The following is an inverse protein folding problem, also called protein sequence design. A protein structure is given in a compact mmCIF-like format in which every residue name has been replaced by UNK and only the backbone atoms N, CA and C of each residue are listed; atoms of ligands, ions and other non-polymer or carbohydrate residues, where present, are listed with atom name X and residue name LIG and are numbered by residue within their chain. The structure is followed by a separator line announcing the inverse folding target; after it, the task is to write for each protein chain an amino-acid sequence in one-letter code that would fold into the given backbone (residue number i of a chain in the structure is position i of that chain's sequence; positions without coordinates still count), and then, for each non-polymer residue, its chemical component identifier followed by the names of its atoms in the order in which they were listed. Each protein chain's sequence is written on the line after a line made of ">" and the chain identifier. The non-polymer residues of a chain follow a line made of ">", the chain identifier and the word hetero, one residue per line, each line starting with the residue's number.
data_IF_118483587443
#
_entry.id   IF_118483587443
#
_cell.length_a   1.000
_cell.length_b   1.000
_cell.length_c   1.000
_cell.angle_alpha   90.00
_cell.angle_beta   90.00
_cell.angle_gamma   90.00
#
_symmetry.space_group_name_H-M   'P 1'
#
loop_
_entity.id
_entity.type
_entity.pdbx_description
1 polymer ?
#
# COMPACT_ATOMS: atom_id res chain seq x y z
N UNK A 1 -5.40 24.84 -22.36
CA UNK A 1 -5.10 25.06 -21.10
C UNK A 1 -3.64 23.81 -21.65
N UNK A 2 -1.90 24.05 -20.84
CA UNK A 2 -1.57 22.51 -20.50
C UNK A 2 -2.39 22.57 -19.23
N UNK A 3 -1.65 21.11 -19.28
CA UNK A 3 -2.09 20.47 -17.51
C UNK A 3 -1.10 20.97 -16.82
N UNK A 4 -1.39 21.48 -15.72
CA UNK A 4 -0.88 21.72 -14.12
C UNK A 4 0.17 20.59 -13.82
N UNK A 5 1.59 21.09 -13.97
CA UNK A 5 2.48 20.11 -13.25
C UNK A 5 2.01 19.69 -12.22
N UNK A 6 2.58 18.48 -11.33
CA UNK A 6 2.31 18.07 -9.92
C UNK A 6 3.48 17.35 -9.87
N UNK A 7 3.59 17.74 -8.24
CA UNK A 7 4.63 16.59 -7.27
C UNK A 7 3.84 15.68 -6.69
N UNK A 8 4.19 14.53 -6.87
CA UNK A 8 3.64 13.40 -5.45
C UNK A 8 4.69 13.30 -4.96
N UNK A 9 4.48 13.05 -3.81
CA UNK A 9 5.12 13.29 -2.43
C UNK A 9 4.92 12.18 -1.63
N UNK A 10 6.05 11.40 -0.93
CA UNK A 10 6.33 10.06 0.04
C UNK A 10 7.73 10.77 0.33
N UNK A 11 7.14 9.77 2.16
CA UNK A 11 8.19 9.71 2.63
C UNK A 11 9.38 9.27 2.84
N UNK A 12 9.33 8.04 1.98
CA UNK A 12 10.16 6.71 2.04
C UNK A 12 10.31 6.51 0.45
N UNK A 13 11.34 5.80 0.07
CA UNK A 13 12.29 5.15 -1.07
C UNK A 13 11.91 4.04 -0.82
N UNK A 14 11.95 3.14 0.22
CA UNK A 14 11.21 1.78 0.47
C UNK A 14 10.36 1.03 0.15
N UNK A 15 10.06 -0.37 -0.54
CA UNK A 15 8.77 -0.89 -0.94
C UNK A 15 7.51 -0.66 0.27
N UNK A 16 6.84 -0.42 0.51
CA UNK A 16 5.60 0.64 1.68
C UNK A 16 4.42 0.57 0.81
N UNK A 17 3.34 0.24 1.01
CA UNK A 17 1.95 0.53 0.35
C UNK A 17 1.90 2.21 -0.46
N UNK A 18 1.98 2.80 0.52
CA UNK A 18 1.58 4.31 0.03
C UNK A 18 2.83 4.61 -0.87
N UNK A 19 3.80 4.15 -1.04
CA UNK A 19 5.22 4.43 -2.30
C UNK A 19 4.97 3.70 -3.46
N UNK A 20 4.25 2.35 -3.17
CA UNK A 20 4.11 1.79 -4.51
C UNK A 20 3.05 2.17 -5.03
N UNK A 21 2.00 2.68 -4.25
CA UNK A 21 1.30 3.45 -4.92
C UNK A 21 1.48 5.01 -5.97
N UNK A 22 2.76 5.24 -4.91
CA UNK A 22 2.72 6.36 -5.95
C UNK A 22 3.71 6.34 -6.81
N UNK A 23 4.29 5.37 -6.64
CA UNK A 23 5.07 4.93 -8.42
C UNK A 23 4.25 4.69 -9.47
N UNK A 24 3.32 4.01 -9.02
CA UNK A 24 2.77 3.31 -10.10
C UNK A 24 1.95 4.42 -10.14
N UNK A 25 1.00 5.09 -9.99
CA UNK A 25 0.37 6.54 -10.40
C UNK A 25 1.54 7.46 -11.23
N UNK A 26 2.62 8.24 -10.62
CA UNK A 26 3.74 8.57 -11.40
C UNK A 26 3.82 8.17 -12.48
N UNK A 27 3.62 7.17 -12.91
CA UNK A 27 4.29 6.25 -14.19
C UNK A 27 3.34 5.81 -15.05
N UNK A 28 1.81 6.05 -14.33
CA UNK A 28 0.60 6.11 -15.60
C UNK A 28 0.81 7.27 -15.76
N UNK A 29 0.58 8.14 -14.66
CA UNK A 29 0.35 10.13 -15.04
C UNK A 29 1.53 10.34 -15.99
N UNK A 30 2.75 10.04 -16.48
CA UNK A 30 3.89 10.04 -17.08
C UNK A 30 3.67 9.63 -18.54
N UNK A 31 3.41 8.04 -18.45
CA UNK A 31 3.00 7.39 -20.01
C UNK A 31 1.77 8.27 -20.33
N UNK A 32 1.00 8.68 -20.11
CA UNK A 32 -0.17 9.29 -20.56
C UNK A 32 0.26 10.49 -20.97
N UNK A 33 1.19 11.39 -20.92
CA UNK A 33 2.27 12.35 -21.36
C UNK A 33 1.74 13.94 -20.22
N UNK A 34 1.40 13.50 -19.08
CA UNK A 34 0.99 14.52 -18.06
C UNK A 34 2.33 14.82 -17.47
N UNK A 35 2.49 16.15 -16.67
CA UNK A 35 4.06 16.43 -16.31
C UNK A 35 3.98 15.91 -14.92
N UNK A 36 4.40 15.12 -14.33
CA UNK A 36 4.37 14.54 -13.16
C UNK A 36 5.62 14.70 -12.54
N UNK A 37 6.51 14.82 -11.31
CA UNK A 37 7.46 14.28 -10.54
C UNK A 37 7.18 13.58 -9.42
N UNK A 38 7.85 12.61 -8.76
CA UNK A 38 7.62 11.90 -7.42
C UNK A 38 9.13 12.83 -6.68
N UNK A 39 9.20 13.16 -5.51
CA UNK A 39 9.46 13.79 -4.72
C UNK A 39 9.47 12.77 -3.01
N UNK A 40 10.89 12.43 -2.93
CA UNK A 40 10.35 11.49 -1.29
C UNK A 40 11.56 11.21 -0.98
N UNK A 41 11.97 11.19 0.41
CA UNK A 41 13.00 11.05 1.32
C UNK A 41 13.33 10.09 1.41
N UNK A 42 15.08 9.70 1.34
CA UNK A 42 16.04 8.82 1.00
C UNK A 42 17.05 9.16 0.76
N UNK A 43 18.07 8.25 0.29
CA UNK A 43 19.40 7.95 0.01
C UNK A 43 19.49 8.45 -1.83
N UNK A 44 19.88 9.41 -1.51
CA UNK A 44 19.99 9.49 -3.38
C UNK A 44 21.36 8.96 -4.40
N UNK A 45 21.84 8.13 -3.40
CA UNK A 45 22.50 7.22 -4.23
C UNK A 45 22.21 5.75 -4.20
N UNK A 46 21.14 5.53 -3.46
CA UNK A 46 20.18 4.47 -3.57
C UNK A 46 19.30 4.34 -4.64
N UNK A 47 18.54 5.11 -4.37
CA UNK A 47 17.56 5.45 -5.24
C UNK A 47 16.16 4.88 -4.97
N UNK A 48 15.15 4.71 -5.41
CA UNK A 48 13.92 3.31 -4.76
C UNK A 48 14.23 2.37 -5.34
N UNK A 49 13.57 1.41 -4.41
CA UNK A 49 13.60 -0.40 -4.09
C UNK A 49 13.57 -0.45 -5.64
N UNK A 50 13.01 -0.13 -6.57
CA UNK A 50 13.22 -0.55 -8.16
C UNK A 50 13.11 0.77 -9.33
N UNK A 51 13.68 0.22 -10.18
CA UNK A 51 13.52 1.63 -11.68
C UNK A 51 11.90 1.99 -11.23
N UNK A 52 12.32 3.37 -11.53
CA UNK A 52 11.43 4.19 -11.42
C UNK A 52 11.28 5.32 -13.32
N UNK A 53 10.36 4.62 -14.12
CA UNK A 53 9.86 5.68 -15.31
C UNK A 53 10.25 7.03 -15.36
N UNK A 54 8.92 7.35 -14.07
CA UNK A 54 9.15 8.93 -14.05
C UNK A 54 9.95 9.29 -13.50
N UNK A 55 9.91 10.59 -13.91
CA UNK A 55 10.74 11.75 -13.07
C UNK A 55 10.88 12.11 -11.48
N UNK A 56 12.26 12.05 -11.09
CA UNK A 56 12.20 11.74 -9.30
C UNK A 56 13.11 12.97 -8.75
N UNK A 57 12.65 12.94 -7.57
CA UNK A 57 13.88 13.54 -6.88
C UNK A 57 13.48 13.08 -5.38
N UNK A 58 15.12 12.81 -5.43
CA UNK A 58 15.23 12.07 -3.62
C UNK A 58 15.93 13.10 -2.59
N UNK A 59 15.38 13.88 -1.58
CA UNK A 59 15.54 14.58 -0.72
C UNK A 59 16.15 13.87 -0.06
N UNK A 60 17.44 14.09 0.47
CA UNK A 60 18.07 13.10 1.33
C UNK A 60 17.60 13.47 2.75
N UNK A 61 17.47 11.73 3.15
CA UNK A 61 16.61 11.34 4.70
C UNK A 61 17.37 12.13 5.98
N UNK A 62 16.61 12.64 7.02
CA UNK A 62 17.06 12.88 8.10
C UNK A 62 18.07 11.65 8.81
N UNK A 63 18.86 12.03 9.72
CA UNK A 63 19.64 10.50 10.47
C UNK A 63 18.78 10.25 11.19
N UNK A 64 19.11 8.98 11.43
CA UNK A 64 18.38 8.00 12.43
C UNK A 64 18.28 8.61 13.62
N UNK A 65 17.13 9.12 14.51
CA UNK A 65 16.41 9.18 15.49
C UNK A 65 16.02 8.15 16.48
N UNK A 66 16.31 8.28 17.56
CA UNK A 66 15.90 7.38 18.61
C UNK A 66 14.33 7.22 18.65
N UNK A 67 13.76 7.89 18.92
CA UNK A 67 11.76 7.86 19.11
C UNK A 67 11.31 8.06 17.56
N UNK A 68 10.12 7.56 17.61
CA UNK A 68 9.15 7.90 16.21
C UNK A 68 8.45 9.63 15.77
N UNK A 69 8.28 9.71 17.18
CA UNK A 69 8.17 11.06 17.13
C UNK A 69 9.39 12.47 16.70
N UNK A 70 10.41 11.78 17.38
CA UNK A 70 11.41 12.15 16.71
C UNK A 70 11.84 12.16 15.00
N UNK A 71 11.43 11.14 14.76
CA UNK A 71 11.59 11.16 13.15
C UNK A 71 10.37 11.08 12.61
N UNK A 72 9.28 11.43 12.61
CA UNK A 72 8.27 12.17 11.98
C UNK A 72 8.85 13.39 11.80
N UNK A 73 8.93 14.34 12.90
CA UNK A 73 8.78 15.83 12.76
C UNK A 73 10.19 15.58 12.02
N UNK A 74 11.53 15.54 12.12
CA UNK A 74 12.83 15.71 11.96
C UNK A 74 12.59 15.48 9.80
N UNK A 75 11.50 14.80 9.73
CA UNK A 75 11.45 13.94 8.18
C UNK A 75 10.48 14.94 7.76
N UNK A 76 9.73 15.91 8.23
CA UNK A 76 8.53 16.75 8.06
C UNK A 76 9.89 18.12 7.51
N UNK A 77 10.10 18.19 8.67
CA UNK A 77 10.89 19.28 8.69
C UNK A 77 12.12 19.32 7.41
N UNK A 78 12.94 18.68 7.40
CA UNK A 78 13.63 17.98 6.02
C UNK A 78 12.72 17.95 4.68
N UNK A 79 11.78 17.37 4.02
CA UNK A 79 10.60 17.18 3.08
C UNK A 79 10.89 18.48 3.17
N UNK A 80 10.25 19.05 4.09
CA UNK A 80 9.83 21.04 3.29
C UNK A 80 10.45 21.87 3.32
N UNK A 81 11.61 21.57 3.85
CA UNK A 81 13.01 22.20 3.61
C UNK A 81 13.42 21.96 1.78
N UNK A 82 13.13 20.63 1.95
CA UNK A 82 13.81 20.12 -0.15
C UNK A 82 12.61 20.71 -1.32
N UNK A 83 11.43 20.90 -0.73
CA UNK A 83 10.31 21.44 -1.27
C UNK A 83 10.19 22.50 -1.56
N UNK A 84 10.88 23.60 -0.38
CA UNK A 84 10.64 24.95 -0.60
C UNK A 84 11.62 25.86 -2.28
N UNK A 85 12.47 25.01 -2.65
CA UNK A 85 13.36 24.78 -3.71
C UNK A 85 12.71 24.36 -5.05
N UNK A 86 11.47 23.34 -4.96
CA UNK A 86 10.95 23.13 -6.06
C UNK A 86 9.19 23.46 -6.18
N UNK A 87 8.94 23.81 -5.30
CA UNK A 87 7.44 23.96 -5.02
C UNK A 87 7.11 25.39 -6.24
N UNK A 88 8.22 26.55 -6.85
CA UNK A 88 7.30 27.35 -7.47
C UNK A 88 7.01 26.51 -9.12
N UNK A 89 7.65 25.34 -9.34
CA UNK A 89 7.56 24.67 -10.46
C UNK A 89 5.88 23.68 -10.42
N UNK A 90 5.53 23.48 -9.33
CA UNK A 90 4.42 22.39 -9.52
C UNK A 90 3.18 23.29 -8.84
N UNK A 91 2.19 23.51 -9.27
CA UNK A 91 1.06 24.19 -8.64
C UNK A 91 0.38 23.58 -7.50
N UNK A 92 0.43 22.07 -7.79
CA UNK A 92 0.11 21.05 -7.41
C UNK A 92 1.05 20.28 -6.31
N UNK A 93 0.88 19.97 -4.82
CA UNK A 93 1.64 19.30 -4.70
C UNK A 93 0.41 18.02 -3.93
N UNK A 94 0.99 16.79 -3.78
CA UNK A 94 -0.02 15.60 -3.57
C UNK A 94 0.73 14.97 -2.81
N UNK A 95 0.14 14.64 -1.73
CA UNK A 95 1.51 14.37 -0.82
C UNK A 95 0.24 12.84 -0.40
N UNK A 96 1.13 11.57 -0.22
CA UNK A 96 0.57 10.58 -0.21
C UNK A 96 0.85 9.81 1.26
N UNK A 97 1.31 10.61 2.52
CA UNK A 97 1.70 10.12 3.79
C UNK A 97 1.28 11.19 4.39
N UNK A 98 1.36 11.24 6.42
CA UNK A 98 1.16 12.10 7.02
C UNK A 98 2.38 13.15 6.94
N UNK A 99 3.63 12.96 6.57
CA UNK A 99 5.09 13.40 6.56
C UNK A 99 4.98 14.47 5.48
N UNK A 100 4.32 14.08 4.65
CA UNK A 100 4.68 14.36 3.15
C UNK A 100 3.40 15.42 2.89
N UNK A 101 2.07 15.18 3.69
CA UNK A 101 1.50 15.92 3.79
C UNK A 101 1.40 17.44 4.83
N UNK A 102 2.03 17.26 5.77
CA UNK A 102 2.58 17.93 6.64
C UNK A 102 3.63 19.22 6.16
N UNK A 103 4.52 18.48 5.53
CA UNK A 103 5.93 19.53 4.46
C UNK A 103 5.03 20.03 3.75
N UNK A 104 4.15 19.58 2.90
CA UNK A 104 3.33 20.38 1.85
C UNK A 104 2.71 22.10 2.53
N UNK A 105 2.13 21.17 3.60
CA UNK A 105 1.32 22.18 3.97
C UNK A 105 2.06 23.64 4.66
N UNK A 106 3.26 22.74 5.26
CA UNK A 106 4.41 24.04 5.31
C UNK A 106 5.13 25.27 4.35
N UNK A 107 5.09 24.51 3.31
CA UNK A 107 5.28 25.24 1.79
C UNK A 107 4.41 25.98 1.75
N UNK A 108 2.96 25.29 1.41
CA UNK A 108 2.21 26.51 0.77
C UNK A 108 1.60 28.07 1.93
N UNK A 109 1.86 27.00 3.31
CA UNK A 109 1.63 28.47 3.96
C UNK A 109 2.55 29.11 4.28
N UNK A 110 4.15 29.10 3.64
CA UNK A 110 4.94 30.01 3.53
C UNK A 110 5.30 30.80 2.18
N UNK A 111 4.10 30.52 1.05
CA UNK A 111 4.57 30.53 -0.01
C UNK A 111 3.86 32.11 -0.37
N UNK A 112 2.95 32.31 0.20
CA UNK A 112 2.26 33.49 -0.23
C UNK A 112 1.25 33.38 -1.21
N UNK A 113 1.08 34.62 -2.60
CA UNK A 113 0.33 34.60 -3.03
C UNK A 113 0.38 33.65 -4.43
N UNK A 114 1.22 32.84 -4.64
CA UNK A 114 2.42 32.04 -5.16
C UNK A 114 1.71 30.50 -4.52
N UNK A 115 1.18 30.42 -3.36
CA UNK A 115 1.02 28.79 -2.74
C UNK A 115 0.32 27.64 -3.56
N UNK A 116 0.90 26.54 -3.91
CA UNK A 116 0.53 25.24 -4.13
C UNK A 116 -0.58 24.80 -3.77
N UNK A 117 -1.37 24.20 -4.45
CA UNK A 117 -2.48 23.43 -4.03
C UNK A 117 -1.74 21.84 -3.09
N UNK A 118 -2.89 21.95 -2.30
CA UNK A 118 -2.45 20.67 -1.31
C UNK A 118 -3.36 19.72 -1.41
N UNK A 119 -3.22 18.42 -2.17
CA UNK A 119 -3.89 17.52 -2.23
C UNK A 119 -3.35 15.97 -1.31
N UNK A 120 -4.03 15.32 -0.73
CA UNK A 120 -3.88 14.29 0.14
C UNK A 120 -4.48 13.43 -0.18
N UNK A 121 -3.73 12.16 -0.68
CA UNK A 121 -4.47 10.61 -0.78
C UNK A 121 -4.32 10.14 0.73
N UNK A 122 -5.75 9.55 1.68
CA UNK A 122 -5.63 9.33 2.78
C UNK A 122 -5.54 7.48 2.49
N UNK A 123 -4.79 6.82 2.50
CA UNK A 123 -4.91 5.34 2.19
C UNK A 123 -4.93 4.89 3.80
N UNK A 124 -4.93 5.33 4.85
CA UNK A 124 -5.66 4.40 5.82
C UNK A 124 -5.16 5.63 7.25
N UNK A 125 -5.48 5.76 8.31
CA UNK A 125 -5.12 6.13 9.63
C UNK A 125 -4.39 5.07 10.18
N UNK A 126 -3.48 5.94 10.99
CA UNK A 126 -1.99 4.76 11.85
C UNK A 126 -3.18 4.84 13.53
N UNK A 127 -2.43 4.12 14.15
CA UNK A 127 -2.79 4.07 15.40
C UNK A 127 -1.70 4.66 16.52
N UNK A 128 -1.58 6.03 16.67
CA UNK A 128 -0.50 6.72 17.05
C UNK A 128 -1.05 6.91 18.70
N UNK A 129 0.16 6.60 19.60
CA UNK A 129 -0.08 6.93 21.13
C UNK A 129 0.21 7.45 21.58
N UNK A 130 0.93 8.68 20.92
CA UNK A 130 1.51 10.51 21.51
C UNK A 130 0.65 11.44 21.47
N UNK A 131 0.29 12.05 21.78
CA UNK A 131 -0.98 13.09 21.58
C UNK A 131 -0.23 14.15 20.19
N UNK A 132 0.99 14.30 19.92
CA UNK A 132 1.90 15.04 19.17
C UNK A 132 2.03 14.33 18.18
N UNK A 133 1.59 12.96 18.16
CA UNK A 133 1.59 11.91 16.54
C UNK A 133 0.47 11.95 16.32
N UNK A 134 -0.86 12.11 17.03
CA UNK A 134 -2.15 11.86 16.96
C UNK A 134 -2.42 13.25 16.12
N UNK A 135 -2.09 14.48 16.93
CA UNK A 135 -2.16 16.07 16.17
C UNK A 135 -1.80 15.97 15.25
N UNK A 136 -0.50 15.36 14.64
CA UNK A 136 0.33 15.50 13.22
C UNK A 136 -0.66 14.54 12.54
N UNK A 137 -0.82 13.38 12.42
CA UNK A 137 -2.31 12.98 12.06
C UNK A 137 -3.11 13.91 11.25
N UNK A 138 -3.84 13.88 12.74
CA UNK A 138 -4.96 15.04 12.50
C UNK A 138 -4.84 16.18 10.92
N UNK A 139 -3.75 16.60 11.73
CA UNK A 139 -3.52 18.02 11.05
C UNK A 139 -2.91 17.71 9.58
N UNK A 140 -2.32 16.31 9.04
CA UNK A 140 -2.14 15.93 7.94
C UNK A 140 -3.36 15.71 6.91
N UNK A 141 -4.76 15.86 7.67
CA UNK A 141 -5.56 15.26 7.10
C UNK A 141 -6.95 16.21 6.91
N UNK A 142 -7.27 17.44 7.81
CA UNK A 142 -7.97 18.29 7.87
C UNK A 142 -7.14 19.93 7.06
N UNK A 143 -5.62 20.06 7.05
CA UNK A 143 -5.54 21.12 6.26
C UNK A 143 -5.18 21.01 4.86
N UNK A 144 -4.85 19.68 4.48
CA UNK A 144 -4.76 19.99 2.58
C UNK A 144 -6.19 20.86 1.79
N UNK A 145 -6.14 21.95 1.02
CA UNK A 145 -7.18 21.61 0.11
C UNK A 145 -7.85 21.28 -0.78
N UNK A 146 -7.71 19.54 -0.92
CA UNK A 146 -8.85 18.34 -0.92
C UNK A 146 -8.14 17.26 -0.47
N UNK A 147 -8.60 16.27 0.03
CA UNK A 147 -8.67 15.34 0.59
C UNK A 147 -9.40 14.17 -0.54
N UNK A 148 -8.57 13.01 -0.70
CA UNK A 148 -8.84 12.07 -1.49
C UNK A 148 -8.96 10.60 -0.34
N UNK A 149 -9.36 9.61 -1.31
CA UNK A 149 -9.08 8.25 -0.08
C UNK A 149 -9.60 6.83 -1.21
N UNK A 150 -9.10 6.17 -0.93
CA UNK A 150 -9.11 4.68 -2.11
C UNK A 150 -10.08 3.87 -1.77
N UNK A 151 -11.15 4.28 -0.93
CA UNK A 151 -12.08 3.20 -0.18
C UNK A 151 -13.24 4.21 -0.20
N UNK A 152 -14.69 3.71 0.10
CA UNK A 152 -15.80 3.93 0.68
C UNK A 152 -15.67 4.14 1.98
N UNK A 153 -15.13 2.80 3.01
CA UNK A 153 -14.97 3.17 4.60
C UNK A 153 -14.18 4.13 5.05
N UNK A 154 -12.94 4.59 4.27
CA UNK A 154 -12.35 5.29 4.54
C UNK A 154 -12.88 6.90 4.32
N UNK A 155 -13.62 7.20 2.97
CA UNK A 155 -14.39 8.04 3.08
C UNK A 155 -15.09 8.18 4.51
N UNK A 156 -15.91 7.21 5.08
CA UNK A 156 -16.93 7.36 5.81
C UNK A 156 -16.28 7.60 6.85
N UNK A 157 -15.05 6.78 7.75
CA UNK A 157 -14.26 7.47 8.24
C UNK A 157 -13.81 8.89 8.55
N UNK A 158 -13.25 9.42 7.81
CA UNK A 158 -12.72 10.56 7.57
C UNK A 158 -14.23 11.85 7.75
N UNK A 159 -15.03 11.31 7.47
CA UNK A 159 -16.69 12.11 7.38
C UNK A 159 -16.57 12.23 8.67
N UNK A 160 -16.71 10.70 9.74
CA UNK A 160 -17.76 10.75 10.66
C UNK A 160 -16.30 11.38 11.56
N UNK A 161 -14.82 10.71 11.85
CA UNK A 161 -13.76 11.31 13.26
C UNK A 161 -13.04 12.62 12.52
N UNK A 162 -13.48 12.90 11.28
CA UNK A 162 -12.03 14.36 10.93
C UNK A 162 -13.25 15.40 10.16
N UNK A 163 -14.43 15.60 9.92
CA UNK A 163 -15.69 16.05 9.75
C UNK A 163 -15.37 16.50 8.18
N UNK A 164 -14.20 15.79 7.52
CA UNK A 164 -13.77 16.02 6.09
C UNK A 164 -14.69 15.31 4.78
N UNK A 165 -15.19 15.96 3.52
CA UNK A 165 -15.38 15.52 2.67
C UNK A 165 -14.17 14.86 1.47
N UNK A 166 -14.02 13.76 1.29
CA UNK A 166 -13.11 13.01 0.92
C UNK A 166 -14.17 12.43 -0.73
N UNK A 167 -12.76 13.02 -1.48
CA UNK A 167 -13.28 12.42 -3.07
C UNK A 167 -12.60 10.78 -2.97
N UNK A 168 -13.16 9.92 -3.44
CA UNK A 168 -12.68 8.36 -4.07
C UNK A 168 -12.03 7.89 -4.88
N UNK A 169 -10.79 7.66 -5.15
CA UNK A 169 -10.01 7.28 -6.14
C UNK A 169 -9.23 6.20 -5.91
N UNK A 170 -10.05 5.28 -6.63
CA UNK A 170 -9.25 3.82 -6.24
C UNK A 170 -8.30 3.14 -6.96
N UNK A 171 -7.63 2.70 -6.02
CA UNK A 171 -5.93 2.03 -6.58
C UNK A 171 -6.36 1.18 -7.70
N UNK A 172 -5.31 0.95 -8.81
CA UNK A 172 -5.28 0.30 -10.03
C UNK A 172 -4.10 -0.94 -9.58
N UNK A 173 -3.81 -2.20 -10.10
CA UNK A 173 -2.67 -2.92 -10.34
C UNK A 173 -2.50 -3.29 -11.84
N UNK A 174 -1.34 -3.52 -11.87
CA UNK A 174 -0.42 -3.70 -13.08
C UNK A 174 -0.86 -5.41 -13.67
N UNK A 175 -1.71 -5.85 -14.17
CA UNK A 175 -2.26 -6.80 -14.73
C UNK A 175 -1.30 -7.51 -15.63
N UNK A 176 -0.48 -7.02 -16.51
CA UNK A 176 0.63 -7.51 -17.55
C UNK A 176 2.19 -7.92 -16.48
N UNK A 177 2.41 -6.84 -15.27
CA UNK A 177 3.56 -7.45 -14.72
C UNK A 177 3.04 -9.11 -13.98
N UNK A 178 2.20 -9.61 -13.11
CA UNK A 178 1.75 -10.27 -12.77
C UNK A 178 1.23 -11.68 -13.58
N UNK A 179 0.78 -11.46 -14.71
CA UNK A 179 0.94 -12.19 -15.90
C UNK A 179 1.87 -12.78 -16.54
N UNK A 180 3.10 -11.87 -16.50
CA UNK A 180 4.22 -12.23 -17.30
C UNK A 180 5.38 -13.14 -16.37
N UNK A 181 4.99 -13.33 -15.18
CA UNK A 181 6.09 -13.84 -14.21
C UNK A 181 6.87 -15.01 -14.34
N UNK A 182 8.12 -15.16 -14.45
CA UNK A 182 8.79 -16.15 -14.85
C UNK A 182 8.69 -16.99 -13.66
N UNK A 183 7.89 -18.37 -15.04
CA UNK A 183 7.60 -19.73 -14.32
C UNK A 183 8.71 -20.96 -13.68
N UNK A 184 10.08 -20.47 -14.14
CA UNK A 184 11.03 -20.89 -13.83
C UNK A 184 11.28 -20.37 -12.87
N UNK A 185 12.11 -19.27 -12.34
CA UNK A 185 12.18 -18.37 -11.30
C UNK A 185 10.99 -19.23 -10.07
N UNK A 186 9.82 -19.10 -10.71
CA UNK A 186 8.41 -19.52 -9.43
C UNK A 186 9.19 -21.03 -8.96
N UNK A 187 9.47 -21.89 -9.66
CA UNK A 187 9.88 -23.13 -9.19
C UNK A 187 10.84 -23.20 -8.41
N UNK A 188 11.88 -22.82 -8.86
CA UNK A 188 13.01 -22.09 -7.88
C UNK A 188 12.76 -21.86 -6.88
N UNK A 189 12.17 -20.47 -6.39
CA UNK A 189 11.95 -19.62 -5.24
C UNK A 189 10.52 -20.80 -4.72
N UNK A 190 9.68 -21.95 -5.32
CA UNK A 190 8.96 -22.28 -4.62
C UNK A 190 10.02 -23.81 -3.55
N UNK A 191 10.86 -24.29 -4.32
CA UNK A 191 12.00 -24.88 -3.97
C UNK A 191 12.65 -25.01 -2.61
N UNK A 192 13.50 -23.43 -2.58
CA UNK A 192 14.05 -22.72 -2.16
C UNK A 192 13.67 -22.30 -0.86
N UNK A 193 12.02 -22.17 -0.66
CA UNK A 193 11.45 -22.47 0.53
C UNK A 193 10.94 -23.11 1.18
N UNK A 194 11.41 -24.30 0.41
CA UNK A 194 10.81 -25.87 0.70
C UNK A 194 9.55 -26.51 0.95
N UNK A 195 9.11 -25.69 -0.42
CA UNK A 195 7.66 -26.58 -0.70
C UNK A 195 7.95 -27.49 -2.05
N UNK A 196 8.88 -27.67 -2.42
CA UNK A 196 8.90 -29.06 -3.21
C UNK A 196 7.88 -30.00 -2.93
N UNK A 197 6.71 -30.63 -2.97
CA UNK A 197 5.76 -31.60 -2.94
C UNK A 197 5.01 -31.07 -2.21
N UNK A 198 4.93 -29.90 -1.51
CA UNK A 198 3.82 -29.34 -0.79
C UNK A 198 3.75 -28.12 -0.84
N UNK A 199 2.31 -27.70 -0.31
CA UNK A 199 1.27 -26.86 -0.62
C UNK A 199 1.97 -25.47 -0.13
N UNK A 200 2.48 -24.58 -1.02
CA UNK A 200 2.59 -23.01 -0.86
C UNK A 200 1.60 -21.86 -0.48
N UNK A 201 1.55 -21.49 1.02
CA UNK A 201 1.04 -20.01 1.18
C UNK A 201 1.75 -18.91 1.10
N UNK A 202 1.23 -18.08 0.65
CA UNK A 202 1.83 -17.10 0.63
C UNK A 202 1.29 -15.67 1.29
N UNK A 203 1.95 -14.79 1.73
CA UNK A 203 1.75 -13.76 2.23
C UNK A 203 2.46 -12.57 2.12
N UNK A 204 1.98 -11.22 1.66
CA UNK A 204 2.97 -10.32 1.92
C UNK A 204 2.41 -9.08 2.37
N UNK A 205 3.33 -8.99 3.45
CA UNK A 205 3.61 -7.46 3.90
C UNK A 205 4.51 -7.75 5.16
N UNK A 206 4.91 -6.82 6.12
CA UNK A 206 5.53 -7.30 7.25
C UNK A 206 5.10 -8.22 8.09
N UNK A 207 5.70 -8.67 9.47
CA UNK A 207 5.26 -8.98 10.44
C UNK A 207 4.79 -7.89 11.47
N UNK A 208 3.51 -7.67 11.20
CA UNK A 208 2.82 -6.16 12.19
C UNK A 208 1.26 -6.91 12.78
N UNK A 209 0.83 -6.55 13.66
CA UNK A 209 -0.25 -6.14 14.35
C UNK A 209 -1.73 -6.44 13.15
N UNK A 210 -1.84 -5.45 12.62
CA UNK A 210 -2.52 -5.20 11.41
C UNK A 210 -2.30 -6.56 10.14
N UNK A 211 -1.41 -7.12 10.02
CA UNK A 211 -1.43 -8.21 9.26
C UNK A 211 -1.70 -8.98 9.83
N UNK A 212 -2.03 -9.45 11.21
CA UNK A 212 -2.55 -10.41 11.42
C UNK A 212 -1.75 -12.11 11.13
N UNK A 213 -0.42 -11.53 11.67
CA UNK A 213 0.47 -12.85 11.19
C UNK A 213 0.41 -13.65 12.57
N UNK A 214 0.02 -13.85 13.37
CA UNK A 214 -0.38 -14.46 14.38
C UNK A 214 -1.50 -15.56 14.16
N UNK A 215 -2.98 -14.58 13.99
CA UNK A 215 -3.70 -15.61 13.23
C UNK A 215 -3.46 -16.54 12.30
N UNK A 216 -2.84 -15.83 11.45
CA UNK A 216 -1.92 -16.96 9.75
C UNK A 216 -1.42 -18.05 10.83
N UNK A 217 -0.22 -18.00 11.26
CA UNK A 217 0.78 -18.96 12.10
C UNK A 217 -0.30 -20.06 12.56
N UNK A 218 -1.79 -19.59 13.59
CA UNK A 218 -2.18 -20.68 14.08
C UNK A 218 -2.77 -21.57 12.90
N UNK A 219 -3.49 -20.70 11.96
CA UNK A 219 -4.34 -21.38 11.23
C UNK A 219 -3.40 -22.53 10.38
N UNK A 220 -1.77 -22.25 10.17
CA UNK A 220 -0.86 -23.36 9.62
C UNK A 220 -0.77 -24.59 10.45
N UNK A 221 -0.87 -23.94 11.47
CA UNK A 221 -0.30 -25.60 12.64
C UNK A 221 -1.86 -26.04 12.62
N UNK A 222 -3.23 -25.23 12.56
CA UNK A 222 -4.03 -26.17 12.50
C UNK A 222 -4.87 -27.22 10.94
N UNK A 223 -3.44 -26.86 9.82
CA UNK A 223 -3.88 -27.18 8.68
C UNK A 223 -2.67 -28.49 8.86
N UNK A 224 -2.08 -28.45 9.62
CA UNK A 224 -0.85 -29.43 9.68
C UNK A 224 -1.60 -30.32 10.61
N UNK A 225 -1.83 -30.31 11.74
CA UNK A 225 -3.25 -30.89 12.72
C UNK A 225 -3.91 -31.93 11.71
N UNK A 226 -4.69 -31.24 10.94
CA UNK A 226 -5.85 -32.41 9.73
C UNK A 226 -4.63 -32.47 9.07
N UNK A 227 -3.89 -32.92 8.62
CA UNK A 227 -2.98 -33.93 7.86
C UNK A 227 -2.74 -33.27 6.58
N UNK A 228 -2.50 -31.36 6.37
CA UNK A 228 -1.82 -31.00 5.32
C UNK A 228 -0.38 -30.48 6.12
N UNK A 229 0.09 -30.51 4.69
CA UNK A 229 2.17 -30.34 5.64
C UNK A 229 2.21 -28.59 4.44
N UNK A 230 1.40 -27.73 4.55
CA UNK A 230 2.03 -26.59 3.63
C UNK A 230 3.42 -25.73 4.25
N UNK A 231 4.06 -24.93 3.46
CA UNK A 231 4.89 -24.17 3.73
C UNK A 231 3.97 -22.93 3.85
N UNK A 232 4.20 -21.87 4.68
CA UNK A 232 4.01 -20.24 4.50
C UNK A 232 5.42 -19.66 3.95
N UNK A 233 5.42 -19.28 2.98
CA UNK A 233 6.08 -18.14 2.49
C UNK A 233 5.75 -16.39 2.96
N UNK A 234 6.36 -15.76 3.71
CA UNK A 234 6.19 -14.25 4.37
C UNK A 234 7.29 -13.17 3.50
N UNK A 235 6.73 -12.90 2.73
CA UNK A 235 7.22 -12.04 1.99
C UNK A 235 7.32 -10.40 2.62
N UNK A 236 8.04 -9.96 2.94
CA UNK A 236 7.96 -8.40 3.68
C UNK A 236 9.02 -8.15 4.30
N UNK A 237 9.49 -6.81 4.58
CA UNK A 237 10.34 -6.21 5.29
C UNK A 237 10.01 -5.74 6.91
N UNK A 238 10.94 -4.56 7.42
CA UNK A 238 9.95 -3.77 8.59
C UNK A 238 9.55 -2.89 8.51
N UNK A 239 8.51 -2.49 9.42
CA UNK A 239 7.51 -1.56 9.02
C UNK A 239 8.67 0.14 9.99
N UNK A 240 7.91 0.99 9.34
CA UNK A 240 8.25 2.37 9.67
C UNK A 240 8.73 2.72 11.59
N UNK A 241 7.33 1.95 11.94
CA UNK A 241 7.06 1.61 13.42
C UNK A 241 7.57 0.25 13.48
N UNK A 242 7.87 0.54 15.38
CA UNK A 242 8.49 -0.47 15.78
C UNK A 242 7.72 -1.59 16.34
N UNK A 243 8.00 -2.58 15.31
CA UNK A 243 6.96 -3.99 15.88
C UNK A 243 7.78 -4.92 16.27
N UNK A 244 8.81 -5.00 17.00
CA UNK A 244 9.45 -6.21 17.27
C UNK A 244 9.19 -6.57 18.65
N UNK A 245 8.63 -5.99 19.75
CA UNK A 245 7.50 -6.41 20.60
C UNK A 245 6.46 -7.73 20.00
N UNK A 246 5.96 -7.37 18.41
CA UNK A 246 4.70 -8.54 18.29
C UNK A 246 5.34 -9.37 17.62
N UNK A 247 6.48 -8.97 16.77
CA UNK A 247 7.62 -9.70 16.16
C UNK A 247 7.74 -10.88 17.24
N UNK A 248 8.34 -10.66 17.88
CA UNK A 248 8.84 -11.53 18.96
C UNK A 248 7.74 -12.17 19.68
N UNK A 249 6.70 -12.29 20.02
CA UNK A 249 5.49 -13.10 20.12
C UNK A 249 4.92 -13.57 19.25
N UNK A 250 4.77 -13.24 17.97
CA UNK A 250 4.70 -14.48 17.11
C UNK A 250 5.36 -15.16 17.01
N UNK A 251 7.05 -14.97 16.94
CA UNK A 251 8.25 -16.43 16.99
C UNK A 251 7.67 -16.91 18.22
N UNK A 252 7.42 -16.75 19.59
CA UNK A 252 7.63 -17.60 20.46
C UNK A 252 5.85 -17.79 20.49
N UNK A 253 5.14 -17.90 19.66
CA UNK A 253 4.64 -18.76 19.71
C UNK A 253 4.77 -19.98 18.44
N UNK A 254 5.79 -20.05 17.78
CA UNK A 254 5.84 -20.93 16.64
C UNK A 254 6.29 -22.36 17.26
N UNK A 255 7.54 -22.29 18.15
CA UNK A 255 7.09 -23.70 18.57
C UNK A 255 6.45 -24.46 19.98
N UNK A 256 5.84 -23.18 20.16
CA UNK A 256 4.25 -23.87 21.02
C UNK A 256 3.09 -24.28 20.12
N UNK A 257 2.76 -23.97 18.78
CA UNK A 257 2.17 -24.59 17.95
C UNK A 257 2.92 -25.77 16.71
N UNK A 258 4.37 -26.44 17.39
CA UNK A 258 4.87 -26.91 16.65
C UNK A 258 5.41 -26.93 15.34
N UNK A 259 5.57 -25.37 14.95
CA UNK A 259 5.97 -24.80 13.55
C UNK A 259 7.73 -24.25 13.66
N UNK A 260 8.33 -24.67 12.71
CA UNK A 260 9.69 -24.40 12.59
C UNK A 260 9.69 -23.40 11.41
N UNK A 261 10.67 -22.25 11.55
CA UNK A 261 11.36 -21.25 10.38
C UNK A 261 12.25 -22.05 9.96
N UNK A 262 12.19 -22.05 8.39
CA UNK A 262 13.05 -22.99 7.27
C UNK A 262 12.13 -24.17 7.12
N UNK A 263 11.33 -24.63 7.83
CA UNK A 263 10.85 -26.12 7.52
C UNK A 263 8.93 -25.60 7.24
N UNK A 264 8.76 -25.15 8.26
CA UNK A 264 7.46 -24.99 7.99
C UNK A 264 7.02 -23.06 7.56
N UNK A 265 7.33 -22.65 8.05
CA UNK A 265 7.95 -20.98 7.83
C UNK A 265 8.84 -20.35 6.75
N UNK A 266 8.75 -20.04 5.68
CA UNK A 266 10.12 -19.22 5.08
C UNK A 266 9.64 -17.81 5.28
N UNK A 267 10.88 -17.05 5.90
CA UNK A 267 10.75 -15.65 6.04
C UNK A 267 11.38 -15.37 5.20
N UNK A 268 11.27 -14.75 4.04
CA UNK A 268 11.94 -13.78 3.17
C UNK A 268 12.32 -12.49 2.74
N UNK A 269 11.76 -11.88 4.24
CA UNK A 269 12.17 -10.68 4.24
C UNK A 269 11.74 -9.93 2.65
N UNK A 270 12.64 -8.47 2.71
CA UNK A 270 12.23 -7.90 1.29
C UNK A 270 12.66 -8.58 0.47
N UNK A 271 11.89 -8.88 -1.02
CA UNK A 271 12.07 -9.76 -1.74
C UNK A 271 12.66 -8.42 -3.04
N UNK A 272 13.41 -8.88 -4.20
CA UNK A 272 13.54 -7.67 -5.40
C UNK A 272 12.22 -7.44 -5.80
N UNK A 273 11.83 -6.50 -6.33
CA UNK A 273 10.79 -6.17 -6.70
C UNK A 273 10.70 -7.14 -8.04
N UNK A 274 11.42 -7.22 -8.72
CA UNK A 274 11.29 -8.70 -10.27
C UNK A 274 10.93 -9.49 -9.78
N UNK A 275 11.21 -10.07 -8.63
CA UNK A 275 10.81 -11.10 -8.45
C UNK A 275 9.59 -11.32 -7.69
N UNK A 276 9.11 -10.41 -6.98
CA UNK A 276 7.56 -10.27 -6.52
C UNK A 276 6.50 -10.93 -7.38
N UNK A 277 5.95 -10.62 -8.82
CA UNK A 277 5.57 -11.70 -9.61
C UNK A 277 5.63 -13.37 -9.53
N UNK A 278 7.00 -13.76 -9.59
CA UNK A 278 7.25 -14.63 -9.79
C UNK A 278 6.59 -15.97 -8.13
N UNK A 279 7.32 -14.85 -6.44
CA UNK A 279 6.65 -15.43 -5.75
C UNK A 279 4.75 -15.43 -5.78
N UNK A 280 4.08 -14.77 -6.41
CA UNK A 280 2.90 -15.14 -6.72
C UNK A 280 2.32 -16.38 -7.24
N UNK A 281 3.28 -16.20 -8.44
CA UNK A 281 3.72 -17.56 -9.28
C UNK A 281 3.50 -18.69 -8.84
N UNK A 282 4.76 -18.75 -7.86
CA UNK A 282 5.13 -20.00 -6.99
C UNK A 282 3.67 -20.60 -6.06
N UNK A 283 2.92 -19.70 -5.63
CA UNK A 283 1.80 -20.28 -4.71
C UNK A 283 0.73 -20.95 -5.35
N UNK A 284 0.08 -21.52 -4.36
CA UNK A 284 -1.40 -22.49 -4.36
C UNK A 284 -2.24 -21.50 -4.16
N UNK A 285 -2.01 -20.57 -2.72
CA UNK A 285 -3.23 -19.51 -2.46
C UNK A 285 -2.12 -18.16 -1.56
N UNK A 286 -3.27 -17.51 -1.86
CA UNK A 286 -2.65 -16.47 -1.35
C UNK A 286 -3.33 -15.81 0.19
N UNK A 287 -2.83 -15.89 1.22
CA UNK A 287 -3.28 -15.64 2.60
C UNK A 287 -3.50 -14.57 3.10
N UNK A 288 -4.36 -13.71 3.69
CA UNK A 288 -4.01 -12.10 3.70
C UNK A 288 -5.19 -11.98 5.10
N UNK A 289 -4.67 -12.82 6.30
CA UNK A 289 -5.88 -12.23 7.71
C UNK A 289 -5.48 -10.95 8.32
N UNK A 290 -5.43 -9.66 7.23
CA UNK A 290 -5.52 -8.56 8.23
C UNK A 290 -6.88 -8.09 8.64
N UNK A 291 -5.93 -7.30 10.08
CA UNK A 291 -7.55 -6.82 10.56
C UNK A 291 -7.62 -5.07 10.40
N UNK A 292 -6.78 -4.09 9.31
CA UNK A 292 -7.11 -3.23 9.01
C UNK A 292 -6.89 -2.84 7.73
N UNK A 293 -6.93 -2.42 6.72
CA UNK A 293 -6.56 -2.32 5.16
C UNK A 293 -7.51 -0.92 4.75
N UNK A 294 -6.31 -0.24 4.13
CA UNK A 294 -6.54 1.07 3.41
C UNK A 294 -7.43 0.40 2.09
N UNK A 295 -6.74 -0.22 1.02
CA UNK A 295 -7.42 -1.08 0.05
C UNK A 295 -7.34 -2.20 -0.36
N UNK A 296 -5.66 -2.81 -0.03
CA UNK A 296 -5.30 -4.07 -0.54
C UNK A 296 -4.82 -4.12 -1.58
N UNK A 297 -3.54 -3.62 -1.90
CA UNK A 297 -3.01 -3.69 -3.40
C UNK A 297 -2.61 -5.01 -3.77
N UNK A 298 -1.96 -5.70 -2.69
CA UNK A 298 -1.71 -7.28 -2.96
C UNK A 298 -2.32 -8.00 -3.21
N UNK A 299 -3.89 -8.17 -2.76
CA UNK A 299 -5.31 -8.97 -3.21
C UNK A 299 -5.41 -8.74 -4.70
N UNK A 300 -4.96 -7.14 -5.43
CA UNK A 300 -5.47 -6.98 -6.46
C UNK A 300 -4.09 -7.72 -7.23
N UNK A 301 -3.22 -7.92 -6.55
CA UNK A 301 -1.99 -8.51 -6.90
C UNK A 301 -1.64 -9.98 -7.30
N UNK A 302 -2.43 -10.33 -6.34
CA UNK A 302 -2.45 -11.89 -6.11
C UNK A 302 -3.10 -12.73 -6.57
N UNK A 303 -4.49 -11.64 -7.33
CA UNK A 303 -5.71 -11.73 -8.42
C UNK A 303 -5.00 -11.55 -9.51
N UNK A 304 -4.35 -10.97 -10.04
CA UNK A 304 -3.45 -10.38 -11.06
C UNK A 304 -2.51 -11.60 -11.90
N UNK A 305 -2.07 -12.43 -10.60
CA UNK A 305 -1.20 -13.44 -11.08
C UNK A 305 -2.26 -14.92 -11.15
N UNK A 306 -3.49 -15.01 -11.07
CA UNK A 306 -4.59 -15.67 -10.97
C UNK A 306 -4.05 -16.41 -9.77
N UNK A 307 -3.61 -16.00 -8.50
CA UNK A 307 -3.65 -16.50 -7.07
C UNK A 307 -4.72 -16.83 -6.76
N UNK A 308 -5.69 -17.68 -6.16
CA UNK A 308 -6.85 -18.11 -5.59
C UNK A 308 -6.44 -16.97 -3.42
N UNK A 309 -7.28 -16.47 -3.59
CA UNK A 309 -7.24 -15.24 -2.11
C UNK A 309 -8.18 -15.88 -1.39
N UNK A 310 -7.85 -16.10 0.03
CA UNK A 310 -8.09 -16.38 1.39
C UNK A 310 -7.95 -14.76 2.12
N UNK A 311 -9.15 -13.95 2.70
CA UNK A 311 -8.81 -12.68 3.21
C UNK A 311 -9.73 -12.66 4.63
N UNK A 312 -9.20 -12.14 4.95
CA UNK A 312 -10.16 -11.31 6.46
C UNK A 312 -11.49 -10.36 6.05
N UNK A 313 -12.76 -10.70 6.38
CA UNK A 313 -13.67 -10.03 6.23
C UNK A 313 -13.76 -8.61 6.25
N UNK A 314 -13.15 -7.71 5.92
CA UNK A 314 -13.19 -6.09 6.04
C UNK A 314 -14.19 -5.38 5.17
N UNK A 315 -14.92 -4.23 5.66
CA UNK A 315 -15.44 -3.10 4.87
C UNK A 315 -15.17 -3.22 3.74
N UNK A 316 -13.54 -2.79 3.48
CA UNK A 316 -13.31 -2.29 2.33
C UNK A 316 -13.01 -3.56 1.29
N UNK A 317 -12.61 -5.39 2.19
CA UNK A 317 -12.90 -5.74 0.84
C UNK A 317 -14.08 -6.06 0.27
N UNK A 318 -15.45 -5.83 0.73
CA UNK A 318 -16.88 -6.06 0.34
C UNK A 318 -16.88 -4.98 -0.71
N UNK A 319 -16.37 -4.01 -0.68
CA UNK A 319 -16.36 -3.10 -1.74
C UNK A 319 -16.03 -3.49 -2.99
N UNK A 320 -15.66 -4.52 -3.00
CA UNK A 320 -15.14 -5.06 -4.81
C UNK A 320 -14.97 -6.61 -5.12
N UNK A 321 -14.98 -7.30 -3.43
CA UNK A 321 -14.59 -9.04 -3.44
C UNK A 321 -16.79 -9.53 -3.05
N UNK A 322 -16.53 -10.53 -3.58
CA UNK A 322 -18.03 -11.38 -2.95
C UNK A 322 -17.32 -12.80 -2.44
N UNK A 323 -17.80 -13.05 -1.16
CA UNK A 323 -17.12 -14.24 -1.02
C UNK A 323 -17.52 -15.93 -1.36
N UNK A 324 -16.74 -15.96 -1.47
CA UNK A 324 -17.18 -17.55 -2.22
C UNK A 324 -17.47 -17.54 -3.96
N UNK A 325 -17.41 -16.43 -4.28
CA UNK A 325 -17.40 -16.06 -5.99
C UNK A 325 -15.72 -15.47 -6.11
N UNK A 326 -15.61 -14.51 -5.59
CA UNK A 326 -14.13 -13.83 -6.49
C UNK A 326 -13.04 -14.42 -4.98
N UNK A 327 -12.82 -14.69 -4.03
CA UNK A 327 -11.81 -14.78 -3.05
C UNK A 327 -12.96 -15.67 -1.82
N UNK A 328 -12.80 -16.11 -0.89
CA UNK A 328 -12.97 -16.88 0.17
C UNK A 328 -12.62 -15.96 1.52
N UNK A 329 -13.81 -15.22 2.52
CA UNK A 329 -13.89 -13.63 2.87
C UNK A 329 -14.08 -14.64 4.47
N UNK A 330 -12.87 -14.54 5.38
CA UNK A 330 -13.09 -15.13 7.08
C UNK A 330 -13.17 -13.94 8.03
N UNK A 331 -14.18 -14.01 8.84
CA UNK A 331 -13.94 -13.72 10.10
C UNK A 331 -12.31 -12.73 10.58
N UNK A 332 -12.26 -11.93 10.98
CA UNK A 332 -11.07 -11.27 11.72
C UNK A 332 -10.34 -11.95 12.20
N UNK A 333 -9.07 -12.11 12.60
CA UNK A 333 -8.98 -13.02 13.95
C UNK A 333 -9.52 -14.23 14.53
N UNK A 334 -9.87 -14.94 13.52
CA UNK A 334 -10.45 -16.19 13.62
C UNK A 334 -9.26 -17.44 12.58
N UNK A 335 -8.45 -18.00 13.19
CA UNK A 335 -7.55 -19.03 12.70
C UNK A 335 -8.16 -20.40 12.50
N UNK A 336 -9.07 -20.61 13.32
CA UNK A 336 -9.99 -21.64 12.69
C UNK A 336 -10.90 -21.58 11.09
N UNK A 337 -11.80 -20.64 11.15
CA UNK A 337 -12.18 -20.22 9.65
C UNK A 337 -11.23 -19.96 8.85
N UNK A 338 -9.88 -19.68 8.83
CA UNK A 338 -9.06 -18.77 8.04
C UNK A 338 -8.27 -20.99 7.45
N UNK A 339 -8.21 -21.35 8.76
CA UNK A 339 -7.32 -22.93 7.99
C UNK A 339 -8.49 -23.42 7.22
N UNK A 340 -9.43 -23.54 7.70
CA UNK A 340 -10.90 -24.27 7.12
C UNK A 340 -10.92 -23.54 5.50
N UNK A 341 -10.75 -22.13 5.30
CA UNK A 341 -10.93 -21.45 3.70
C UNK A 341 -9.81 -22.12 3.04
N UNK A 342 -8.44 -22.09 3.80
CA UNK A 342 -7.23 -22.58 3.29
C UNK A 342 -7.11 -23.86 2.99
N UNK A 343 -8.03 -24.91 3.57
CA UNK A 343 -8.18 -26.24 3.62
C UNK A 343 -8.71 -27.16 1.97
N UNK A 344 -9.68 -25.38 1.85
CA UNK A 344 -11.03 -25.65 0.93
C UNK A 344 -10.31 -25.53 -0.62
N UNK A 345 -9.62 -24.20 -0.65
CA UNK A 345 -8.88 -23.90 -1.77
C UNK A 345 -7.86 -24.72 -2.17
N UNK A 346 -7.11 -25.62 -0.76
CA UNK A 346 -6.01 -26.32 -1.41
C UNK A 346 -6.40 -27.96 -1.99
N UNK A 347 -7.94 -27.94 -1.38
CA UNK A 347 -8.05 -29.64 -1.39
C UNK A 347 -9.37 -29.78 -2.82
N UNK A 348 -9.85 -28.96 -2.63
CA UNK A 348 -10.76 -28.35 -4.01
C UNK A 348 -10.42 -27.84 -5.24
N UNK A 349 -9.84 -28.51 -6.45
CA UNK A 349 -9.38 -27.92 -7.89
C UNK A 349 -10.21 -27.15 -8.18
N UNK A 350 -11.64 -27.18 -8.45
CA UNK A 350 -12.65 -26.53 -9.01
C UNK A 350 -13.07 -25.61 -8.51
N UNK A 351 -13.05 -25.42 -6.84
CA UNK A 351 -13.08 -24.19 -6.54
C UNK A 351 -11.93 -23.36 -6.84
N UNK A 352 -10.62 -24.01 -6.39
CA UNK A 352 -9.86 -22.72 -7.12
C UNK A 352 -9.54 -21.94 -8.42
N UNK A 353 -9.61 -23.17 -9.56
CA UNK A 353 -9.76 -22.65 -10.59
C UNK A 353 -10.97 -21.36 -10.97
N UNK A 354 -12.07 -21.79 -10.37
CA UNK A 354 -13.04 -20.68 -10.22
C UNK A 354 -12.95 -19.52 -9.41
N UNK A 355 -12.21 -19.35 -8.15
CA UNK A 355 -11.59 -18.29 -7.74
C UNK A 355 -10.63 -17.75 -8.56
N UNK A 356 -9.96 -18.57 -8.85
CA UNK A 356 -8.60 -17.60 -9.87
C UNK A 356 -9.54 -17.00 -11.26
N UNK A 357 -10.36 -17.48 -11.79
CA UNK A 357 -10.56 -16.86 -13.36
C UNK A 357 -11.80 -15.43 -12.55
N UNK A 358 -12.96 -16.02 -11.39
CA UNK A 358 -13.20 -14.48 -10.77
C UNK A 358 -12.42 -13.44 -10.49
N UNK A 359 -11.36 -14.02 -9.69
CA UNK A 359 -10.28 -12.84 -9.11
C UNK A 359 -9.49 -12.08 -10.00
N UNK A 360 -9.16 -12.63 -11.55
CA UNK A 360 -8.43 -11.68 -12.63
C UNK A 360 -10.27 -10.69 -13.43
N UNK A 361 -10.63 -11.56 -13.60
CA UNK A 361 -11.89 -10.40 -14.19
C UNK A 361 -12.07 -9.37 -12.78
N UNK A 362 -12.07 -9.53 -11.42
CA UNK A 362 -11.93 -8.39 -10.58
C UNK A 362 -10.90 -7.93 -10.49
N UNK A 363 -9.81 -8.19 -10.75
CA UNK A 363 -8.15 -7.34 -10.90
C UNK A 363 -8.13 -6.29 -12.20
N UNK A 364 -8.94 -6.64 -13.46
CA UNK A 364 -9.04 -6.45 -14.62
C UNK A 364 -10.08 -4.75 -14.51
N UNK A 365 -10.99 -4.52 -13.45
CA UNK A 365 -11.76 -3.66 -13.74
C UNK A 365 -10.93 -2.48 -12.58
N UNK A 366 -9.61 -2.46 -11.97
CA UNK A 366 -8.87 -1.78 -11.52
C UNK A 366 -7.58 -1.66 -12.12
N UNK A 367 -7.33 -0.70 -13.23
CA UNK A 367 -5.92 -0.20 -13.47
C UNK A 367 -5.53 0.92 -13.26
N UNK A 368 -4.24 1.41 -13.61
CA UNK A 368 -3.45 2.49 -13.21
C UNK A 368 -3.84 3.43 -14.20
N UNK A 369 -4.59 3.38 -15.06
CA UNK A 369 -4.57 4.45 -16.29
C UNK A 369 -5.57 4.75 -15.81
N UNK A 370 -7.19 3.98 -15.56
CA UNK A 370 -7.79 4.71 -15.09
C UNK A 370 -7.75 5.88 -13.61
N UNK A 371 -6.99 4.89 -12.88
CA UNK A 371 -6.74 5.66 -11.79
C UNK A 371 -5.96 7.18 -11.61
N UNK A 372 -4.92 7.19 -12.95
CA UNK A 372 -4.43 8.46 -13.55
C UNK A 372 -5.17 9.33 -14.32
N UNK A 373 -6.20 8.92 -14.78
CA UNK A 373 -7.85 9.59 -15.65
C UNK A 373 -8.13 10.12 -14.86
N UNK A 374 -8.67 9.49 -13.56
CA UNK A 374 -9.62 10.06 -12.56
C UNK A 374 -8.85 11.25 -11.66
N UNK A 375 -7.48 11.22 -11.40
CA UNK A 375 -6.14 11.75 -11.05
C UNK A 375 -6.20 13.38 -11.74
N UNK A 376 -6.65 13.17 -13.16
CA UNK A 376 -5.73 14.49 -14.15
C UNK A 376 -7.59 14.84 -14.16
N UNK A 377 -8.29 14.37 -14.07
CA UNK A 377 -9.90 15.18 -13.93
C UNK A 377 -10.14 16.31 -12.46
N UNK A 378 -9.29 15.61 -11.78
CA UNK A 378 -9.43 16.18 -10.08
C UNK A 378 -7.89 17.54 -10.34
N UNK A 379 -6.99 17.07 -10.70
CA UNK A 379 -5.48 18.34 -11.16
C UNK A 379 -6.39 19.68 -11.67
N UNK A 380 -7.27 19.67 -13.06
CA UNK A 380 -7.41 20.23 -13.93
C UNK A 380 -8.83 21.23 -13.08
N UNK A 381 -9.39 20.69 -12.53
CA UNK A 381 -10.25 21.35 -12.19
C UNK A 381 -9.83 22.01 -10.22
N UNK A 382 -8.61 21.76 -9.88
CA UNK A 382 -8.15 22.78 -9.29
C UNK A 382 -7.46 23.55 -9.28
N UNK A 383 -6.75 23.55 -10.68
CA UNK A 383 -6.03 24.34 -11.23
C UNK A 383 -6.87 25.63 -11.87
N UNK A 384 -8.07 25.09 -12.33
CA UNK A 384 -9.21 26.27 -12.59
C UNK A 384 -9.56 27.56 -11.64
N UNK A 385 -9.46 26.66 -10.50
CA UNK A 385 -10.38 27.44 -8.90
C UNK A 385 -9.36 28.39 -8.50
N UNK A 386 -7.99 28.33 -8.74
CA UNK A 386 -6.83 28.85 -8.35
C UNK A 386 -6.76 30.06 -9.33
N UNK A 387 -7.06 30.03 -10.38
CA UNK A 387 -7.19 30.99 -11.70
C UNK A 387 -8.17 32.27 -11.37
N UNK A 388 -9.13 31.38 -11.02
CA UNK A 388 -10.39 32.33 -10.70
C UNK A 388 -10.80 33.03 -9.72
N UNK A 389 -9.54 32.64 -8.36
CA UNK A 389 -9.23 33.43 -7.22
C UNK A 389 -8.29 34.35 -7.44
N UNK A 390 -7.53 34.50 -8.22
CA UNK A 390 -6.28 35.76 -8.72
C UNK A 390 -7.30 36.60 -9.11
N UNK A 391 -7.84 36.47 -10.16
CA UNK A 391 -8.96 37.24 -11.31
C UNK A 391 -9.56 38.26 -10.34
N UNK A 392 -10.65 37.58 -8.96
CA UNK A 392 -11.81 38.06 -8.95
C UNK A 392 -10.98 39.64 -7.62
N UNK A 393 -9.53 39.67 -7.46
CA UNK A 393 -9.18 40.67 -6.66
C UNK A 393 -8.52 41.49 -7.22
N UNK A 394 -8.37 41.21 -8.71
CA UNK A 394 -8.12 42.44 -9.54
C UNK A 394 -9.36 43.46 -9.98
N UNK A 395 -10.27 43.00 -9.97
CA UNK A 395 -11.67 43.82 -10.44
C UNK A 395 -11.97 44.63 -9.39
N UNK A 396 -11.48 44.33 -7.60
CA UNK A 396 -12.33 45.54 -6.53
C UNK A 396 -11.01 46.40 -6.18
N UNK A 397 -10.03 46.76 -6.69
CA UNK A 397 -8.72 47.22 -6.51
C UNK A 397 -9.14 48.85 -7.29
#
# INVERSE_FOLDING_TARGET
>A
MTAPPVALLTYSVKPRGGVVHTLHLAEALHEAGYPVRVVALGDPAEGFFRPVRAPYTIVPAPPHLPTLEQRVFASVDTLAAGLSGLAAGYPILHAQDCISARAACRVRDGSGDAAPVVVRTVHHVDDFTTQALIDCQRQAIIEPDKVLVVSDQWRRILQAHYGVSATIVRNGVDLRRYQSADRRLAAVLRDGAGAAGRPLILTVGGIEPRKGTDTLVRAIALLRDGGRNPVLAVVGGHSFQDYRAYRDRVFSLLPELGLEVGRDIALLGTVADAELPSWFAAADVFAFPSTKEGWGLVVLEAMSAALPVVASDLPVFREYLVSGRDALLVPVDDPAALAGALASVLGDRQLAQRLRTAGLAVAARFTWEATAAEHRAIYARLACRSHQGAAGIAENG
#
